data_IF_550967806853
#
_entry.id   IF_550967806853
#
_cell.length_a   1.000
_cell.length_b   1.000
_cell.length_c   1.000
_cell.angle_alpha   90.00
_cell.angle_beta   90.00
_cell.angle_gamma   90.00
#
_symmetry.space_group_name_H-M   'P 1'
#
loop_
_entity.id
_entity.type
_entity.pdbx_description
1 polymer ?
#
# COMPACT_ATOMS: atom_id res chain seq x y z
N UNK A 1 -14.71 -3.67 -32.36
CA UNK A 1 -14.83 -2.23 -30.97
C UNK A 1 -13.88 -1.36 -31.51
N UNK A 2 -14.36 -0.42 -31.23
CA UNK A 2 -13.58 1.26 -30.99
C UNK A 2 -12.67 0.82 -29.95
N UNK A 3 -11.58 1.54 -30.30
CA UNK A 3 -10.39 1.42 -29.19
C UNK A 3 -10.40 2.28 -28.71
N UNK A 4 -11.32 3.33 -28.19
CA UNK A 4 -11.77 4.37 -27.63
C UNK A 4 -12.69 3.65 -26.57
N UNK A 5 -13.91 3.53 -27.31
CA UNK A 5 -15.21 2.78 -26.19
C UNK A 5 -14.28 1.65 -25.63
N UNK A 6 -13.43 0.98 -25.76
CA UNK A 6 -12.71 -0.31 -24.83
C UNK A 6 -12.17 0.97 -23.80
N UNK A 7 -11.16 2.07 -23.56
CA UNK A 7 -10.34 2.61 -22.39
C UNK A 7 -11.84 3.04 -21.63
N UNK A 8 -12.55 3.48 -21.79
CA UNK A 8 -13.91 4.90 -21.46
C UNK A 8 -14.75 3.55 -20.28
N UNK A 9 -14.63 2.12 -21.36
CA UNK A 9 -15.07 0.83 -20.78
C UNK A 9 -14.41 0.54 -19.24
N UNK A 10 -13.12 0.64 -19.47
CA UNK A 10 -12.06 -0.17 -18.38
C UNK A 10 -12.19 1.40 -17.90
N UNK A 11 -12.03 2.52 -18.05
CA UNK A 11 -12.22 3.31 -16.75
C UNK A 11 -13.57 3.76 -16.05
N UNK A 12 -14.51 3.18 -16.92
CA UNK A 12 -15.97 3.13 -15.83
C UNK A 12 -16.09 1.89 -14.88
N UNK A 13 -15.28 0.89 -15.32
CA UNK A 13 -15.43 -0.47 -14.73
C UNK A 13 -14.23 -0.20 -13.37
N UNK A 14 -13.37 0.61 -13.24
CA UNK A 14 -12.12 0.60 -12.74
C UNK A 14 -12.76 1.36 -11.46
N UNK A 15 -13.68 2.95 -11.84
CA UNK A 15 -14.44 3.73 -10.88
C UNK A 15 -15.38 3.08 -10.25
N UNK A 16 -16.46 2.13 -10.57
CA UNK A 16 -17.18 1.31 -9.93
C UNK A 16 -16.72 0.61 -9.10
N UNK A 17 -15.53 -0.10 -9.46
CA UNK A 17 -15.04 -1.42 -8.21
C UNK A 17 -14.37 -0.47 -7.13
N UNK A 18 -13.58 0.86 -7.56
CA UNK A 18 -13.19 1.47 -6.33
C UNK A 18 -14.31 2.22 -5.11
N UNK A 19 -15.45 2.65 -6.04
CA UNK A 19 -16.82 2.56 -5.02
C UNK A 19 -17.19 1.56 -4.20
N UNK A 20 -17.04 0.25 -4.77
CA UNK A 20 -17.74 -0.82 -3.90
C UNK A 20 -16.62 -1.43 -3.12
N UNK A 21 -15.31 -0.92 -3.56
CA UNK A 21 -14.59 -1.19 -2.45
C UNK A 21 -14.44 0.02 -1.13
N UNK A 22 -14.76 1.21 -1.54
CA UNK A 22 -15.11 1.72 -0.77
C UNK A 22 -15.99 1.70 0.23
N UNK A 23 -17.22 1.34 -0.41
CA UNK A 23 -18.27 1.00 0.59
C UNK A 23 -18.09 -0.68 1.49
N UNK A 24 -17.42 -1.51 1.27
CA UNK A 24 -16.59 -1.88 2.04
C UNK A 24 -15.85 -1.81 3.07
N UNK A 25 -15.11 -0.98 2.73
CA UNK A 25 -14.00 -0.43 3.88
C UNK A 25 -14.95 0.59 4.84
N UNK A 26 -15.98 1.13 4.59
CA UNK A 26 -16.99 1.89 5.51
C UNK A 26 -17.67 0.71 6.36
N UNK A 27 -18.18 -0.30 5.55
CA UNK A 27 -18.93 -1.15 6.29
C UNK A 27 -18.13 -1.98 7.34
N UNK A 28 -16.79 -2.21 7.45
CA UNK A 28 -15.73 -2.78 8.15
C UNK A 28 -15.60 -1.89 9.30
N UNK A 29 -14.86 -0.69 8.95
CA UNK A 29 -14.61 0.67 9.72
C UNK A 29 -16.05 0.48 11.00
N UNK A 30 -17.49 0.49 10.39
CA UNK A 30 -18.75 0.53 11.52
C UNK A 30 -19.10 -0.06 12.08
N UNK A 31 -18.52 -1.53 11.80
CA UNK A 31 -18.69 -2.55 12.34
C UNK A 31 -17.58 -2.69 13.81
N UNK A 32 -16.46 -2.47 12.87
CA UNK A 32 -15.54 -2.67 14.18
C UNK A 32 -15.57 -1.10 15.28
N UNK A 33 -15.78 -0.07 15.01
CA UNK A 33 -16.88 0.92 15.79
C UNK A 33 -17.58 0.70 16.93
N UNK A 34 -18.76 -0.38 16.23
CA UNK A 34 -19.42 -0.89 17.28
C UNK A 34 -18.98 -1.81 18.28
N UNK A 35 -17.87 -2.81 18.15
CA UNK A 35 -17.47 -3.89 18.37
C UNK A 35 -16.23 -3.28 19.65
N UNK A 36 -15.71 -1.76 18.93
CA UNK A 36 -14.91 -1.08 19.88
C UNK A 36 -16.01 -0.30 21.12
N UNK A 37 -17.07 -0.26 20.80
CA UNK A 37 -18.06 0.59 21.96
C UNK A 37 -18.35 -0.52 22.99
N UNK A 38 -19.13 -1.48 22.05
CA UNK A 38 -19.32 -2.92 23.03
C UNK A 38 -18.11 -3.41 24.48
N UNK A 39 -16.78 -3.32 23.97
CA UNK A 39 -15.42 -3.28 24.42
C UNK A 39 -15.25 -2.81 25.18
N UNK A 40 -15.52 -1.44 25.38
CA UNK A 40 -15.52 -0.19 26.52
C UNK A 40 -16.35 -0.27 27.06
N UNK A 41 -17.37 -0.97 26.70
CA UNK A 41 -18.68 -0.93 28.30
C UNK A 41 -18.49 -1.85 28.76
N UNK A 42 -17.99 -2.89 27.90
CA UNK A 42 -17.36 -4.57 28.84
C UNK A 42 -16.63 -4.47 29.79
N UNK A 43 -15.08 -3.33 29.21
CA UNK A 43 -13.95 -3.39 30.20
C UNK A 43 -13.97 -3.12 31.29
N UNK A 44 -14.97 -2.40 32.41
CA UNK A 44 -15.14 -2.74 33.73
C UNK A 44 -14.89 -3.55 34.24
N UNK A 45 -14.56 -4.61 33.63
CA UNK A 45 -14.30 -6.00 33.88
C UNK A 45 -12.81 -6.88 33.67
N UNK A 46 -11.78 -6.37 34.39
CA UNK A 46 -10.72 -6.59 33.89
C UNK A 46 -10.26 -8.24 33.14
N UNK A 47 -9.23 -8.66 32.32
CA UNK A 47 -7.95 -9.41 32.12
C UNK A 47 -7.17 -9.01 30.83
N UNK A 48 -6.17 -9.90 31.09
CA UNK A 48 -5.25 -9.26 30.13
C UNK A 48 -5.71 -9.60 28.66
N UNK A 49 -6.74 -10.75 28.23
CA UNK A 49 -7.01 -10.76 27.21
C UNK A 49 -7.72 -9.80 26.50
N UNK A 50 -8.29 -8.84 27.43
CA UNK A 50 -9.14 -7.37 26.72
C UNK A 50 -8.55 -6.82 26.32
N UNK A 51 -7.13 -6.82 26.72
CA UNK A 51 -5.93 -5.43 26.11
C UNK A 51 -5.75 -5.82 24.89
N UNK A 52 -5.22 -7.00 24.49
CA UNK A 52 -4.76 -7.68 23.21
C UNK A 52 -6.13 -7.65 21.90
N UNK A 53 -7.42 -7.63 22.46
CA UNK A 53 -8.03 -7.52 21.35
C UNK A 53 -8.87 -6.08 21.70
N UNK A 54 -8.47 -5.25 22.15
CA UNK A 54 -8.60 -3.73 22.38
C UNK A 54 -7.94 -3.36 20.95
N UNK A 55 -6.32 -3.79 21.32
CA UNK A 55 -5.15 -3.11 20.48
C UNK A 55 -5.86 -3.94 19.10
N UNK A 56 -5.49 -4.97 19.43
CA UNK A 56 -5.94 -5.64 18.05
C UNK A 56 -7.25 -4.74 16.65
N UNK A 57 -7.98 -4.29 17.64
CA UNK A 57 -9.68 -3.90 17.22
C UNK A 57 -9.02 -1.92 16.74
N UNK A 58 -8.37 -1.33 17.57
CA UNK A 58 -8.13 -0.33 17.13
C UNK A 58 -6.78 -0.13 15.82
N UNK A 59 -6.08 -1.25 16.33
CA UNK A 59 -5.10 -1.19 14.78
C UNK A 59 -5.88 -1.74 13.55
N UNK A 60 -6.90 -2.46 13.20
CA UNK A 60 -7.98 -2.90 12.30
C UNK A 60 -8.43 -1.61 12.15
N UNK A 61 -8.86 -0.65 13.05
CA UNK A 61 -9.66 0.34 12.48
C UNK A 61 -8.62 1.48 11.76
N UNK A 62 -7.43 1.77 12.09
CA UNK A 62 -6.03 2.44 11.41
C UNK A 62 -5.95 2.16 10.42
N UNK A 63 -5.44 0.70 10.25
CA UNK A 63 -5.51 0.22 8.60
C UNK A 63 -6.60 0.34 8.14
N UNK A 64 -7.94 -0.02 8.34
CA UNK A 64 -9.02 0.35 7.80
C UNK A 64 -8.93 1.85 7.32
N UNK A 65 -8.63 2.87 8.66
CA UNK A 65 -8.83 4.35 7.70
C UNK A 65 -7.51 4.25 6.35
N UNK A 66 -6.15 3.69 6.74
CA UNK A 66 -5.24 4.02 5.84
C UNK A 66 -6.17 3.30 4.40
N UNK A 67 -6.55 2.43 3.82
CA UNK A 67 -6.64 1.75 2.98
C UNK A 67 -8.64 3.26 2.48
N UNK A 68 -8.96 3.68 3.26
CA UNK A 68 -9.47 4.77 3.08
C UNK A 68 -9.02 5.85 2.50
N UNK A 69 -8.37 6.27 3.31
CA UNK A 69 -7.59 7.59 2.10
C UNK A 69 -7.27 6.97 1.12
N UNK A 70 -6.15 5.73 1.23
CA UNK A 70 -5.47 5.56 -0.10
C UNK A 70 -6.76 5.08 -1.60
N UNK A 71 -7.69 4.53 -1.37
CA UNK A 71 -8.79 4.46 -1.99
C UNK A 71 -9.25 6.01 -2.47
N UNK A 72 -9.64 6.79 -1.58
CA UNK A 72 -9.53 8.35 -2.20
C UNK A 72 -8.32 8.50 -2.78
N UNK A 73 -6.95 8.86 -2.65
CA UNK A 73 -6.09 8.97 -3.49
C UNK A 73 -6.27 8.46 -5.03
N UNK A 74 -6.47 7.28 -4.95
CA UNK A 74 -6.59 6.37 -5.94
C UNK A 74 -7.91 6.58 -7.06
N UNK A 75 -8.50 6.81 -6.32
CA UNK A 75 -9.90 7.58 -7.21
C UNK A 75 -8.90 9.24 -7.71
N UNK A 76 -8.91 10.26 -7.24
CA UNK A 76 -8.18 11.43 -7.75
C UNK A 76 -7.48 11.03 -8.47
N UNK A 77 -6.63 10.31 -8.70
CA UNK A 77 -5.26 9.93 -9.91
C UNK A 77 -6.22 9.04 -10.63
N UNK A 78 -7.25 8.42 -10.83
CA UNK A 78 -7.44 8.07 -11.67
C UNK A 78 -8.39 9.04 -12.32
N UNK A 79 -8.95 9.68 -11.66
CA UNK A 79 -10.18 10.99 -11.69
C UNK A 79 -9.38 11.72 -12.87
N UNK A 80 -8.12 12.03 -12.57
CA UNK A 80 -7.16 13.55 -12.82
C UNK A 80 -6.80 12.82 -14.61
N UNK A 81 -5.82 11.50 -14.01
CA UNK A 81 -4.78 11.11 -14.68
C UNK A 81 -5.83 10.02 -16.10
N UNK A 82 -6.36 9.57 -15.83
CA UNK A 82 -7.28 8.88 -17.03
C UNK A 82 -7.77 10.44 -18.12
N UNK A 83 -8.59 11.24 -17.96
CA UNK A 83 -9.05 12.00 -18.86
C UNK A 83 -7.98 12.85 -19.84
N UNK A 84 -7.36 13.35 -18.65
CA UNK A 84 -5.88 14.08 -19.12
C UNK A 84 -5.45 12.74 -20.66
N UNK A 85 -4.82 12.13 -20.16
CA UNK A 85 -4.27 11.35 -21.14
C UNK A 85 -5.11 10.68 -22.12
N UNK A 86 -6.33 10.72 -21.81
CA UNK A 86 -7.36 10.61 -23.12
C UNK A 86 -7.58 11.32 -24.16
N UNK A 87 -8.09 12.75 -23.26
CA UNK A 87 -8.05 13.94 -24.27
C UNK A 87 -7.16 14.10 -24.86
N UNK A 88 -5.63 13.55 -24.51
CA UNK A 88 -4.10 14.32 -24.79
C UNK A 88 -3.92 13.57 -26.21
N UNK A 89 -4.51 12.42 -26.30
CA UNK A 89 -4.29 10.98 -27.34
C UNK A 89 -5.29 10.74 -28.34
N UNK A 90 -6.31 10.96 -27.71
CA UNK A 90 -7.93 10.77 -28.50
C UNK A 90 -8.99 11.91 -28.81
N UNK A 91 -8.52 13.08 -27.54
CA UNK A 91 -9.60 14.08 -28.06
C UNK A 91 -9.24 14.60 -29.64
N UNK A 92 -10.31 15.44 -29.94
CA UNK A 92 -10.44 16.35 -30.91
C UNK A 92 -9.13 17.74 -30.94
N UNK A 93 -8.57 18.03 -29.82
CA UNK A 93 -6.80 18.74 -30.01
C UNK A 93 -6.18 17.86 -29.15
N UNK A 94 -5.74 16.44 -29.62
CA UNK A 94 -5.15 15.78 -29.06
C UNK A 94 -3.23 16.10 -29.01
N UNK A 95 -2.75 16.57 -28.32
CA UNK A 95 -1.79 17.34 -28.46
C UNK A 95 -0.27 17.06 -27.75
N UNK A 96 -0.76 15.68 -26.69
CA UNK A 96 0.11 14.71 -26.35
C UNK A 96 1.29 14.23 -27.62
N UNK A 97 2.47 14.70 -26.95
CA UNK A 97 3.87 13.76 -27.51
C UNK A 97 3.72 12.58 -27.49
N UNK A 98 3.98 11.68 -28.84
CA UNK A 98 3.81 10.33 -28.94
C UNK A 98 5.33 9.78 -28.70
N UNK A 99 5.47 8.57 -28.15
CA UNK A 99 7.05 7.87 -28.58
C UNK A 99 6.62 6.79 -28.31
N UNK A 100 7.50 6.09 -29.58
CA UNK A 100 8.33 4.52 -30.02
C UNK A 100 7.87 3.59 -28.67
N UNK A 101 8.89 3.79 -27.81
CA UNK A 101 8.63 3.20 -26.94
C UNK A 101 7.75 3.55 -25.48
N UNK A 102 7.40 4.90 -25.59
CA UNK A 102 5.51 4.60 -24.70
C UNK A 102 4.42 4.74 -25.61
N UNK A 103 3.66 3.89 -26.45
CA UNK A 103 3.19 4.55 -27.23
C UNK A 103 1.58 4.59 -26.38
N UNK A 104 1.12 5.53 -26.66
CA UNK A 104 -0.88 5.70 -26.13
C UNK A 104 -1.31 5.17 -25.77
N UNK A 105 -1.62 3.94 -26.42
CA UNK A 105 -1.61 2.50 -26.09
C UNK A 105 -1.44 2.31 -24.88
N UNK A 106 0.03 2.01 -24.52
CA UNK A 106 0.74 1.80 -23.66
C UNK A 106 0.35 2.13 -22.08
N UNK A 107 0.39 3.66 -22.43
CA UNK A 107 0.33 4.91 -21.50
C UNK A 107 -0.83 4.27 -20.78
N UNK A 108 -1.98 4.63 -21.87
CA UNK A 108 -3.68 4.40 -21.56
C UNK A 108 -3.77 3.09 -20.79
N UNK A 109 -2.94 1.99 -20.72
CA UNK A 109 -3.10 0.57 -20.59
C UNK A 109 -2.39 0.85 -18.98
N UNK A 110 -1.04 1.42 -18.80
CA UNK A 110 -0.46 1.66 -17.66
C UNK A 110 -1.22 2.26 -16.46
N UNK A 111 -1.52 4.04 -16.91
CA UNK A 111 -2.89 4.57 -15.82
C UNK A 111 -3.90 3.64 -15.82
N UNK A 112 -4.28 2.46 -16.23
CA UNK A 112 -5.79 1.74 -15.77
C UNK A 112 -5.16 0.41 -15.02
N UNK A 113 -4.37 0.01 -15.17
CA UNK A 113 -3.14 -1.47 -15.09
C UNK A 113 -2.65 -0.84 -13.37
N UNK A 114 -1.59 -0.54 -13.29
CA UNK A 114 -1.35 0.36 -11.98
C UNK A 114 -2.56 0.40 -11.14
N UNK A 115 -3.39 1.09 -11.26
CA UNK A 115 -4.46 1.44 -9.94
C UNK A 115 -5.45 0.32 -9.63
N UNK A 116 -5.56 -0.57 -10.85
CA UNK A 116 -6.43 -1.83 -10.97
C UNK A 116 -5.63 -2.56 -10.00
N UNK A 117 -4.11 -3.34 -10.29
CA UNK A 117 -3.67 -4.24 -9.80
C UNK A 117 -3.98 -3.32 -7.93
N UNK A 118 -3.15 -2.00 -7.91
CA UNK A 118 -3.62 -1.60 -6.08
C UNK A 118 -4.70 -2.24 -5.56
N UNK A 119 -5.77 -1.81 -6.31
CA UNK A 119 -7.56 -1.83 -6.08
C UNK A 119 -7.54 -3.30 -5.92
N UNK A 120 -7.03 -4.15 -6.14
CA UNK A 120 -7.06 -5.49 -6.08
C UNK A 120 -6.11 -5.77 -4.86
N UNK A 121 -5.26 -5.27 -4.41
CA UNK A 121 -4.55 -5.43 -2.83
C UNK A 121 -4.81 -5.01 -1.85
N UNK A 122 -5.66 -3.60 -2.12
CA UNK A 122 -6.41 -3.23 -1.04
C UNK A 122 -8.08 -3.78 -0.57
N UNK A 123 -8.59 -4.26 -1.66
CA UNK A 123 -9.45 -5.51 -1.62
C UNK A 123 -9.61 -6.77 -1.03
N UNK A 124 -8.13 -6.94 -0.98
CA UNK A 124 -7.22 -8.35 -0.31
C UNK A 124 -7.15 -7.98 0.90
N UNK A 125 -6.63 -6.68 1.74
CA UNK A 125 -6.08 -6.45 2.84
C UNK A 125 -7.26 -6.23 3.31
N UNK A 126 -8.70 -5.60 3.12
CA UNK A 126 -9.63 -5.47 3.94
C UNK A 126 -10.23 -6.35 4.07
N UNK A 127 -10.20 -7.34 3.20
CA UNK A 127 -10.95 -9.00 3.21
C UNK A 127 -10.61 -9.81 4.24
N UNK A 128 -9.20 -10.01 3.87
CA UNK A 128 -8.27 -10.87 4.75
C UNK A 128 -8.29 -10.32 6.41
N UNK A 129 -8.73 -8.87 6.42
CA UNK A 129 -9.32 -8.48 8.05
C UNK A 129 -10.72 -8.47 8.50
N UNK A 130 -11.20 -9.35 7.81
CA UNK A 130 -12.89 -9.33 7.74
C UNK A 130 -12.78 -10.50 8.40
N UNK A 131 -13.07 -10.42 9.44
CA UNK A 131 -13.94 -11.94 10.58
C UNK A 131 -14.93 -12.18 10.03
N UNK A 132 -14.77 -13.35 9.28
CA UNK A 132 -16.44 -13.94 9.04
C UNK A 132 -17.44 -14.69 9.90
N UNK A 133 -15.94 -15.25 11.38
CA UNK A 133 -16.40 -16.02 12.30
C UNK A 133 -17.02 -14.96 13.50
N UNK A 134 -16.58 -14.04 13.52
CA UNK A 134 -17.15 -13.14 14.85
C UNK A 134 -15.70 -13.32 15.53
N UNK A 135 -14.39 -13.95 15.86
CA UNK A 135 -13.71 -14.04 16.66
C UNK A 135 -12.97 -13.17 16.07
N UNK A 136 -12.45 -12.41 18.03
CA UNK A 136 -11.49 -11.63 17.91
C UNK A 136 -10.30 -11.33 16.96
N UNK A 137 -10.27 -12.92 17.02
CA UNK A 137 -8.42 -13.57 16.82
C UNK A 137 -8.33 -14.26 16.20
N UNK A 138 -8.24 -13.96 14.69
CA UNK A 138 -8.06 -15.41 14.03
C UNK A 138 -7.09 -15.16 13.86
N UNK A 139 -6.12 -16.24 13.15
CA UNK A 139 -4.48 -16.74 13.05
C UNK A 139 -4.37 -15.38 12.44
N UNK A 140 -4.85 -15.47 10.98
CA UNK A 140 -4.63 -14.53 10.25
C UNK A 140 -4.86 -13.19 10.21
N UNK A 141 -5.82 -12.57 11.19
CA UNK A 141 -5.46 -11.48 12.14
C UNK A 141 -4.73 -11.37 12.92
N UNK A 142 -4.09 -12.01 13.32
CA UNK A 142 -3.07 -11.98 14.64
C UNK A 142 -1.86 -11.59 13.36
N UNK A 143 -1.34 -12.45 12.27
CA UNK A 143 -0.37 -12.69 11.50
C UNK A 143 -0.20 -11.21 10.86
N UNK A 144 -1.55 -10.47 10.41
CA UNK A 144 -1.20 -9.22 10.12
C UNK A 144 -1.37 -7.88 10.69
N UNK A 145 -1.64 -8.36 12.40
CA UNK A 145 -1.35 -7.51 12.97
C UNK A 145 0.13 -7.11 12.93
N UNK A 146 0.87 -8.94 13.29
CA UNK A 146 2.30 -8.78 13.47
C UNK A 146 3.37 -7.67 12.49
N UNK A 147 2.61 -8.41 11.17
CA UNK A 147 3.26 -7.77 10.06
C UNK A 147 3.26 -6.17 9.86
N UNK A 148 2.52 -5.94 10.51
CA UNK A 148 1.48 -4.10 10.38
C UNK A 148 2.61 -3.49 11.20
N UNK A 149 2.38 -4.04 12.37
CA UNK A 149 3.60 -3.64 13.78
C UNK A 149 4.89 -3.36 12.85
N UNK A 150 5.69 -4.92 12.75
CA UNK A 150 6.76 -4.82 12.08
C UNK A 150 6.94 -3.56 11.43
N UNK A 151 6.24 -3.83 10.06
CA UNK A 151 6.19 -2.74 8.89
C UNK A 151 6.64 -1.31 9.45
N UNK A 152 5.88 -0.96 10.44
CA UNK A 152 5.63 0.42 11.42
C UNK A 152 6.70 0.42 11.91
N UNK A 153 7.42 -0.24 12.77
CA UNK A 153 8.98 -0.10 13.70
C UNK A 153 9.91 0.03 12.65
N UNK A 154 9.95 -1.06 11.21
CA UNK A 154 10.73 -0.59 9.91
C UNK A 154 10.91 0.84 9.78
N UNK A 155 9.96 1.38 9.35
CA UNK A 155 9.45 3.00 9.14
C UNK A 155 10.18 3.53 9.75
N UNK A 156 9.77 3.42 11.30
CA UNK A 156 9.84 4.22 12.13
C UNK A 156 11.18 5.26 12.42
N UNK A 157 12.57 4.64 12.18
CA UNK A 157 13.35 5.35 11.94
C UNK A 157 13.95 5.98 10.54
N UNK A 158 13.32 5.98 9.89
CA UNK A 158 13.66 6.70 8.71
C UNK A 158 12.71 7.83 8.93
N UNK A 159 11.72 7.62 9.61
CA UNK A 159 10.67 8.54 9.57
C UNK A 159 11.22 9.65 10.27
N UNK A 160 11.64 9.16 11.73
CA UNK A 160 12.45 9.86 12.78
C UNK A 160 13.59 10.69 12.46
N UNK A 161 14.74 10.03 11.45
CA UNK A 161 15.26 11.06 10.70
C UNK A 161 15.09 11.67 9.41
N UNK A 162 13.75 11.96 9.42
CA UNK A 162 13.42 12.89 8.42
C UNK A 162 13.48 12.51 7.10
N UNK A 163 13.94 11.32 7.00
CA UNK A 163 14.02 10.55 5.46
C UNK A 163 12.64 10.11 5.04
N UNK A 164 11.77 9.74 5.64
CA UNK A 164 9.75 9.89 5.01
C UNK A 164 8.88 10.44 5.75
N UNK A 165 8.24 11.03 5.35
CA UNK A 165 7.05 11.75 5.95
C UNK A 165 6.07 11.33 7.06
N UNK A 166 6.37 11.93 8.19
CA UNK A 166 5.38 11.25 8.92
C UNK A 166 4.13 10.44 8.69
N UNK A 167 3.41 11.05 7.78
CA UNK A 167 2.53 10.61 7.09
C UNK A 167 2.51 8.97 6.43
N UNK A 168 3.61 8.50 6.17
CA UNK A 168 4.01 7.47 5.56
C UNK A 168 3.61 6.21 6.38
N UNK A 169 3.03 5.36 6.51
CA UNK A 169 1.84 4.19 6.32
C UNK A 169 2.54 2.83 5.53
N UNK A 170 2.33 1.84 6.18
CA UNK A 170 2.32 0.44 5.85
C UNK A 170 1.20 0.03 6.19
N UNK A 171 0.48 -1.08 5.04
CA UNK A 171 -0.90 -1.88 4.90
C UNK A 171 0.13 -3.31 4.27
N UNK A 172 -0.17 -4.32 5.55
CA UNK A 172 0.31 -5.69 5.37
C UNK A 172 -0.88 -6.38 4.17
N UNK A 173 -0.60 -7.56 3.69
CA UNK A 173 -1.56 -8.28 3.56
C UNK A 173 -1.16 -9.44 3.01
N UNK A 174 -1.66 -10.93 2.95
CA UNK A 174 -0.90 -12.05 3.10
C UNK A 174 -1.27 -12.50 0.93
N UNK A 175 -0.47 -13.22 0.96
CA UNK A 175 0.27 -13.13 -0.68
C UNK A 175 0.68 -14.95 -0.91
N UNK A 176 1.01 -15.06 -2.12
CA UNK A 176 1.66 -15.99 -2.09
C UNK A 176 3.45 -16.31 -2.05
N UNK A 177 4.02 -14.55 -1.98
CA UNK A 177 5.37 -14.25 -1.49
C UNK A 177 5.49 -13.31 -0.77
N UNK A 178 6.62 -13.12 -0.38
CA UNK A 178 6.88 -11.18 -0.07
C UNK A 178 7.15 -10.51 -1.09
N UNK A 179 6.47 -9.23 -0.89
CA UNK A 179 7.12 -8.19 -2.06
C UNK A 179 6.49 -6.97 -1.37
N UNK A 180 7.22 -6.11 -1.40
CA UNK A 180 6.95 -4.62 -1.51
C UNK A 180 6.29 -3.68 -2.72
N UNK A 181 5.07 -3.00 -2.37
CA UNK A 181 4.97 -1.88 -3.82
C UNK A 181 4.58 -0.84 -3.24
N UNK A 182 5.30 -0.21 -4.07
CA UNK A 182 5.03 1.51 -4.32
C UNK A 182 3.87 1.79 -4.53
N UNK A 183 3.16 3.03 -4.42
CA UNK A 183 1.74 3.32 -4.47
C UNK A 183 2.32 4.85 -4.71
N UNK A 184 2.16 5.23 -6.15
CA UNK A 184 2.98 6.26 -6.21
C UNK A 184 1.99 7.94 -6.27
N UNK A 185 0.56 7.70 -5.89
CA UNK A 185 -0.60 8.76 -5.67
C UNK A 185 -0.70 8.31 -3.98
N UNK A 186 0.01 8.09 -3.48
CA UNK A 186 -0.34 7.96 -1.92
C UNK A 186 1.04 7.51 -1.23
N UNK A 187 1.10 7.88 0.73
CA UNK A 187 2.42 7.76 1.25
C UNK A 187 2.04 6.71 1.87
N UNK A 188 1.99 5.15 1.20
CA UNK A 188 1.95 3.58 1.92
C UNK A 188 2.89 3.01 1.18
N UNK A 189 3.14 1.75 1.70
CA UNK A 189 3.67 0.62 1.32
C UNK A 189 2.74 -0.42 1.37
N UNK A 190 2.59 -0.64 0.36
CA UNK A 190 1.76 -2.03 0.54
C UNK A 190 3.12 -3.07 0.55
N UNK A 191 2.54 -4.31 1.35
CA UNK A 191 3.83 -5.31 1.78
C UNK A 191 3.11 -6.89 1.87
N UNK A 192 2.93 -7.55 1.20
CA UNK A 192 2.85 -8.80 1.13
C UNK A 192 3.55 -9.40 1.53
N UNK A 193 3.11 -10.61 2.60
CA UNK A 193 3.77 -11.34 3.46
C UNK A 193 3.32 -12.99 3.03
N UNK A 194 4.59 -13.95 3.35
CA UNK A 194 4.08 -15.41 2.58
C UNK A 194 2.83 -15.81 3.50
N UNK A 195 1.34 -16.67 2.79
CA UNK A 195 0.73 -17.63 3.88
C UNK A 195 1.38 -18.16 4.59
N UNK A 196 2.74 -18.74 4.23
CA UNK A 196 3.43 -19.46 5.03
C UNK A 196 4.40 -18.95 6.48
N UNK A 197 3.64 -17.70 6.56
CA UNK A 197 3.67 -16.79 7.66
C UNK A 197 2.56 -17.36 8.93
N UNK A 198 1.84 -17.83 8.52
CA UNK A 198 1.07 -17.90 9.40
C UNK A 198 0.89 -19.82 9.97
N UNK A 199 1.25 -20.79 9.32
CA UNK A 199 1.25 -22.04 9.82
C UNK A 199 2.34 -22.21 10.91
N UNK A 200 2.56 -21.42 11.67
CA UNK A 200 3.51 -21.26 13.06
C UNK A 200 2.88 -20.94 13.77
N UNK A 201 1.64 -20.82 13.82
CA UNK A 201 0.43 -20.12 14.86
C UNK A 201 0.48 -18.57 14.99
N UNK A 202 1.06 -18.26 16.56
CA UNK A 202 1.44 -16.90 16.90
C UNK A 202 3.04 -16.93 17.05
N UNK A 203 3.93 -18.08 16.12
CA UNK A 203 5.17 -17.21 16.26
C UNK A 203 5.42 -16.68 14.70
N UNK A 204 6.28 -15.71 14.91
CA UNK A 204 7.08 -15.38 14.11
C UNK A 204 7.42 -15.98 13.21
N UNK A 205 7.62 -16.64 12.22
CA UNK A 205 8.24 -17.07 10.69
C UNK A 205 9.73 -16.31 10.72
N UNK A 206 10.15 -16.75 9.90
CA UNK A 206 11.25 -16.26 9.51
C UNK A 206 11.17 -15.22 7.96
N UNK A 207 10.13 -15.52 7.73
CA UNK A 207 8.94 -14.50 6.17
C UNK A 207 9.44 -13.32 6.81
N UNK A 208 8.95 -12.81 7.98
CA UNK A 208 8.40 -12.08 8.74
C UNK A 208 9.69 -10.85 8.87
N UNK A 209 11.42 -11.46 8.77
CA UNK A 209 12.27 -10.59 8.54
C UNK A 209 12.64 -10.44 7.15
N UNK A 210 11.75 -10.37 6.04
CA UNK A 210 12.00 -9.45 4.79
C UNK A 210 11.15 -8.36 5.29
N UNK A 211 9.96 -8.50 5.69
CA UNK A 211 9.58 -7.00 6.11
C UNK A 211 10.44 -5.55 5.66
N UNK A 212 11.62 -6.00 7.15
CA UNK A 212 12.68 -4.65 6.70
C UNK A 212 13.00 -4.27 5.67
N UNK A 213 13.49 -5.37 4.87
CA UNK A 213 14.14 -5.67 3.33
C UNK A 213 13.41 -4.90 2.54
N UNK A 214 12.18 -5.17 2.16
CA UNK A 214 11.01 -4.49 1.50
C UNK A 214 11.11 -3.24 2.02
N UNK A 215 10.84 -2.76 3.38
CA UNK A 215 11.28 -1.31 3.80
C UNK A 215 12.18 -0.40 3.11
N UNK A 216 13.24 -1.60 3.64
CA UNK A 216 14.48 -0.66 3.39
C UNK A 216 14.53 -0.06 1.52
N UNK A 217 14.34 -0.92 0.52
CA UNK A 217 13.63 -0.58 -0.47
C UNK A 217 12.85 0.80 -1.20
N UNK A 218 11.64 0.73 -0.17
CA UNK A 218 10.78 1.64 -0.10
C UNK A 218 11.60 2.80 0.60
N UNK A 219 12.29 2.89 1.78
CA UNK A 219 13.11 4.15 1.79
C UNK A 219 13.88 4.45 0.60
N UNK A 220 15.24 3.53 0.13
CA UNK A 220 15.85 4.00 -1.03
C UNK A 220 15.28 4.54 -1.98
N UNK A 221 14.21 4.35 -2.46
CA UNK A 221 13.98 5.06 -4.00
C UNK A 221 12.61 6.10 -3.69
N UNK A 222 11.83 6.00 -2.44
CA UNK A 222 10.91 7.22 -1.55
C UNK A 222 11.60 8.43 -0.50
N UNK A 223 12.89 7.88 -0.19
CA UNK A 223 13.07 8.87 1.03
C UNK A 223 13.73 9.95 0.60
N UNK A 224 14.09 11.08 0.78
CA UNK A 224 14.94 11.99 0.17
C UNK A 224 15.39 12.82 1.62
N UNK A 225 16.68 13.42 1.37
CA UNK A 225 17.32 14.16 2.32
C UNK A 225 17.01 15.48 3.01
N UNK A 226 16.92 15.02 4.30
CA UNK A 226 16.23 16.15 5.18
C UNK A 226 16.56 17.48 4.73
N UNK A 227 15.85 18.11 4.63
CA UNK A 227 15.38 19.68 3.91
C UNK A 227 15.99 20.06 3.10
N UNK A 228 15.86 18.94 1.92
CA UNK A 228 15.87 19.26 0.86
C UNK A 228 15.28 18.35 -0.23
N UNK A 229 15.32 18.89 -1.39
CA UNK A 229 14.49 17.84 -2.37
C UNK A 229 14.84 16.85 -3.20
N UNK A 230 16.21 16.95 -2.65
CA UNK A 230 17.24 15.63 -3.15
C UNK A 230 16.66 14.57 -3.00
N UNK A 231 16.41 13.32 -3.77
CA UNK A 231 16.25 11.92 -3.42
C UNK A 231 17.57 11.19 -2.66
N UNK A 232 17.12 10.31 -1.95
CA UNK A 232 17.89 9.96 -1.61
C UNK A 232 18.80 8.55 -1.80
N UNK A 233 17.92 7.99 -2.71
CA UNK A 233 18.72 7.32 -3.28
C UNK A 233 20.40 7.82 -4.44
N UNK A 234 19.90 9.16 -5.15
CA UNK A 234 20.63 10.01 -5.84
C UNK A 234 21.81 10.33 -4.57
N UNK A 235 21.37 11.01 -3.49
CA UNK A 235 23.00 11.10 -2.47
C UNK A 235 23.08 9.76 -2.61
N UNK A 236 23.22 8.92 -2.02
CA UNK A 236 23.22 7.64 -2.03
C UNK A 236 24.79 6.80 -3.32
N UNK A 237 23.83 7.12 -4.13
CA UNK A 237 24.96 6.75 -5.26
C UNK A 237 26.02 7.71 -5.78
N UNK A 238 26.07 9.30 -5.39
CA UNK A 238 27.08 10.02 -5.63
C UNK A 238 27.87 9.71 -4.68
N UNK A 239 27.74 9.25 -3.55
CA UNK A 239 28.43 8.85 -2.21
C UNK A 239 29.33 7.25 -2.56
N UNK A 240 28.70 6.25 -3.28
CA UNK A 240 29.32 5.33 -3.80
C UNK A 240 30.17 5.45 -4.51
N UNK A 241 30.22 6.36 -5.72
CA UNK A 241 31.00 6.64 -6.83
C UNK A 241 31.96 7.61 -6.35
N UNK A 242 31.61 8.20 -5.13
CA UNK A 242 32.67 9.10 -4.26
C UNK A 242 33.60 8.25 -4.16
N UNK A 243 33.08 7.23 -2.99
CA UNK A 243 34.00 5.85 -2.27
C UNK A 243 34.63 5.08 -3.49
N UNK A 244 34.49 5.00 -4.58
CA UNK A 244 35.35 4.29 -5.63
C UNK A 244 34.57 3.07 -5.87
N UNK A 245 33.05 3.31 -5.48
CA UNK A 245 32.58 2.19 -6.72
C UNK A 245 32.37 2.42 -8.20
N UNK A 246 32.30 1.34 -8.97
CA UNK A 246 32.25 1.76 -10.26
C UNK A 246 30.82 2.22 -10.54
N UNK A 247 30.30 3.10 -11.42
CA UNK A 247 28.86 3.16 -11.82
C UNK A 247 28.09 1.94 -12.54
N UNK A 248 28.94 1.15 -13.06
CA UNK A 248 28.93 0.10 -13.42
C UNK A 248 28.75 -1.23 -13.01
N UNK A 249 29.01 -1.31 -11.14
CA UNK A 249 29.07 -2.11 -10.21
C UNK A 249 27.66 -2.30 -10.17
N UNK A 250 27.39 -4.27 -10.18
CA UNK A 250 26.54 -4.41 -9.65
C UNK A 250 25.89 -3.91 -8.11
N UNK A 251 26.63 -3.46 -7.69
CA UNK A 251 26.46 -3.05 -6.41
C UNK A 251 25.44 -1.64 -6.37
N UNK A 252 25.86 -0.52 -7.19
CA UNK A 252 25.52 0.79 -7.74
C UNK A 252 23.80 0.55 -8.45
N UNK A 253 24.07 -0.76 -9.22
CA UNK A 253 22.72 -1.24 -9.94
C UNK A 253 22.01 -1.92 -9.43
N UNK A 254 22.03 -2.12 -8.25
CA UNK A 254 21.44 -3.18 -7.12
C UNK A 254 20.51 -1.95 -6.18
N UNK A 255 21.60 -0.93 -5.86
CA UNK A 255 21.08 0.29 -4.90
C UNK A 255 19.47 1.31 -6.34
#
# INVERSE_FOLDING_TARGET
MDMTQEWQRRFESLAAAIDETKAMAKEVATRRRRELSMLFLAEQLSDELGQLDLYMLVHEMMQTKTCADLLGALEDFVGEAFPFFWEGYYGEHAALPTSPDFPPRYVMQMILKQPATDLSLVQQAIQQRRRIDGSLSTVQGRALLLADRLAEMALWPAIQAGYLSPATSALCYLDNRVQARLVPYFEVVLVGIAFASMLDGDKPTRDFLAIPHEIGHHLFWNGRIPNTATPLHQALLVTAVEAGLSEDSWQVRWL
#
